data_IF_446373337051
#
_entry.id   IF_446373337051
#
_cell.length_a   1.000
_cell.length_b   1.000
_cell.length_c   1.000
_cell.angle_alpha   90.00
_cell.angle_beta   90.00
_cell.angle_gamma   90.00
#
_symmetry.space_group_name_H-M   'P 1'
#
loop_
_entity.id
_entity.type
_entity.pdbx_description
1 polymer ?
#
# COMPACT_ATOMS: atom_id res chain seq x y z
N UNK A 1 -8.73 21.13 2.78
CA UNK A 1 -7.38 21.20 1.74
C UNK A 1 -8.17 21.79 0.73
N UNK A 2 -7.46 22.82 0.06
CA UNK A 2 -7.97 23.04 -0.98
C UNK A 2 -6.42 21.94 -2.29
N UNK A 3 -7.74 21.44 -3.05
CA UNK A 3 -7.31 20.68 -4.10
C UNK A 3 -6.14 20.80 -5.26
N UNK A 4 -6.48 21.78 -5.19
CA UNK A 4 -6.05 23.13 -6.73
C UNK A 4 -4.65 23.32 -6.25
N UNK A 5 -4.10 23.67 -4.90
CA UNK A 5 -2.81 24.11 -4.33
C UNK A 5 -2.39 22.27 -3.57
N UNK A 6 -2.83 21.62 -3.08
CA UNK A 6 -2.23 20.25 -3.04
C UNK A 6 -1.54 19.72 -4.22
N UNK A 7 -2.31 19.91 -5.26
CA UNK A 7 -2.03 19.28 -6.81
C UNK A 7 -0.99 19.96 -7.12
N UNK A 8 -0.94 21.16 -7.45
CA UNK A 8 0.65 22.29 -7.51
C UNK A 8 1.84 21.66 -6.51
N UNK A 9 1.88 21.51 -5.55
CA UNK A 9 2.67 21.09 -4.64
C UNK A 9 3.19 19.59 -4.28
N UNK A 10 2.25 18.28 -4.76
CA UNK A 10 2.07 17.47 -5.69
C UNK A 10 3.17 17.27 -7.05
N UNK A 11 2.63 18.01 -8.03
CA UNK A 11 2.97 18.22 -9.11
C UNK A 11 2.42 17.13 -10.02
N UNK A 12 0.53 17.18 -9.38
CA UNK A 12 0.15 16.48 -10.27
C UNK A 12 -0.80 16.56 -11.17
N UNK A 13 -1.02 15.97 -12.75
CA UNK A 13 -1.88 16.51 -13.68
C UNK A 13 -3.42 16.62 -13.50
N UNK A 14 -3.59 15.42 -12.87
CA UNK A 14 -5.32 15.57 -12.89
C UNK A 14 -5.68 14.88 -11.77
N UNK A 15 -6.62 15.44 -11.27
CA UNK A 15 -7.29 15.13 -9.84
C UNK A 15 -9.37 14.99 -9.99
N UNK A 16 -9.60 13.76 -10.33
CA UNK A 16 -10.97 13.51 -10.48
C UNK A 16 -12.16 13.28 -9.47
N UNK A 17 -12.87 13.82 -8.90
CA UNK A 17 -14.02 13.72 -7.99
C UNK A 17 -15.05 13.34 -8.40
N UNK A 18 -15.29 12.12 -8.17
CA UNK A 18 -17.02 11.11 -8.70
C UNK A 18 -17.50 10.88 -7.37
N UNK A 19 -18.95 11.20 -7.72
CA UNK A 19 -19.79 10.99 -6.74
C UNK A 19 -21.00 10.80 -7.38
N UNK A 20 -21.50 9.18 -7.57
CA UNK A 20 -22.56 8.52 -8.04
C UNK A 20 -23.20 8.39 -6.76
N UNK A 21 -24.22 8.73 -5.97
CA UNK A 21 -25.36 8.66 -5.48
C UNK A 21 -26.17 7.66 -5.54
N UNK A 22 -26.82 7.00 -6.66
CA UNK A 22 -27.63 5.98 -7.22
C UNK A 22 -26.36 4.31 -6.57
N UNK A 23 -25.25 4.94 -6.97
CA UNK A 23 -24.48 3.59 -6.70
C UNK A 23 -23.55 3.34 -5.47
N UNK A 24 -24.39 4.36 -5.06
CA UNK A 24 -23.13 4.65 -3.63
C UNK A 24 -21.84 5.30 -3.58
N UNK A 25 -21.31 5.64 -4.68
CA UNK A 25 -20.07 5.48 -5.24
C UNK A 25 -19.54 7.45 -4.61
N UNK A 26 -18.67 7.12 -3.64
CA UNK A 26 -17.71 8.42 -3.85
C UNK A 26 -16.20 8.21 -3.76
N UNK A 27 -15.63 8.60 -5.00
CA UNK A 27 -14.37 8.21 -5.04
C UNK A 27 -13.41 10.01 -5.68
N UNK A 28 -12.26 9.59 -5.74
CA UNK A 28 -10.94 10.07 -5.98
C UNK A 28 -9.80 9.26 -6.61
N UNK A 29 -10.08 9.90 -8.12
CA UNK A 29 -9.11 9.26 -8.40
C UNK A 29 -7.64 10.69 -9.12
N UNK A 30 -6.74 10.04 -9.03
CA UNK A 30 -5.26 11.06 -8.93
C UNK A 30 -4.33 10.65 -10.28
N UNK A 31 -4.24 11.08 -10.92
CA UNK A 31 -3.15 10.84 -12.11
C UNK A 31 -1.99 12.06 -11.68
N UNK A 32 -0.82 11.28 -11.00
CA UNK A 32 0.28 11.85 -10.35
C UNK A 32 0.89 12.50 -12.10
N UNK A 33 1.40 11.20 -13.04
CA UNK A 33 2.11 12.14 -14.09
C UNK A 33 2.03 10.74 -15.18
N UNK A 34 2.15 11.50 -16.56
CA UNK A 34 1.83 10.21 -17.71
C UNK A 34 3.23 10.51 -18.79
N UNK A 35 4.22 11.01 -18.03
CA UNK A 35 5.21 11.13 -19.27
C UNK A 35 6.12 10.23 -19.36
N UNK A 36 6.11 8.83 -18.58
CA UNK A 36 6.45 7.57 -19.32
C UNK A 36 5.28 6.68 -19.66
N UNK A 37 4.17 7.50 -19.72
CA UNK A 37 3.19 6.26 -20.47
C UNK A 37 1.85 6.70 -19.45
N UNK A 38 0.67 5.70 -19.52
CA UNK A 38 -0.38 5.76 -18.92
C UNK A 38 -0.31 5.40 -17.11
N UNK A 39 -0.70 6.28 -16.63
CA UNK A 39 -0.74 6.33 -15.21
C UNK A 39 -1.14 4.93 -14.56
N UNK A 40 -0.15 4.55 -13.96
CA UNK A 40 -1.23 3.13 -13.11
C UNK A 40 -0.70 2.75 -11.76
N UNK A 41 -1.90 2.38 -11.21
CA UNK A 41 -2.20 2.37 -10.18
C UNK A 41 -3.83 1.61 -9.45
N UNK A 42 -3.45 0.86 -8.30
CA UNK A 42 -4.64 0.37 -7.89
C UNK A 42 -5.93 1.26 -7.40
N UNK A 43 -7.47 0.84 -7.14
CA UNK A 43 -8.26 1.23 -6.33
C UNK A 43 -8.13 1.05 -4.54
N UNK A 44 -8.04 1.54 -4.10
CA UNK A 44 -8.32 1.28 -2.63
C UNK A 44 -9.70 2.08 -2.53
N UNK A 45 -10.12 1.21 -1.59
CA UNK A 45 -11.82 1.16 -0.45
C UNK A 45 -10.93 1.21 1.10
N UNK A 46 -11.36 2.55 1.21
CA UNK A 46 -11.28 2.85 2.98
C UNK A 46 -11.87 3.57 3.27
N UNK A 47 -12.33 3.51 4.98
CA UNK A 47 -13.02 4.73 5.51
C UNK A 47 -12.65 5.55 5.95
N UNK A 48 -12.27 6.68 5.16
CA UNK A 48 -11.53 7.91 5.53
C UNK A 48 -12.25 8.57 6.21
N UNK A 49 -11.69 9.21 7.33
CA UNK A 49 -12.40 10.24 8.24
C UNK A 49 -12.76 11.15 7.73
N UNK A 50 -12.37 12.00 6.31
CA UNK A 50 -12.58 12.71 5.73
C UNK A 50 -12.42 13.27 4.55
N UNK A 51 -12.87 13.78 3.44
CA UNK A 51 -12.39 14.09 2.16
C UNK A 51 -11.30 14.62 2.40
N UNK A 52 -10.37 15.19 3.07
CA UNK A 52 -9.13 16.26 2.80
C UNK A 52 -8.06 14.82 3.27
N UNK A 53 -8.65 13.96 3.87
CA UNK A 53 -7.95 12.44 4.53
C UNK A 53 -7.76 12.07 3.22
N UNK A 54 -8.79 11.79 2.05
CA UNK A 54 -8.80 10.85 0.88
C UNK A 54 -7.58 11.50 -0.02
N UNK A 55 -8.11 12.86 -0.02
CA UNK A 55 -7.30 13.39 -1.11
C UNK A 55 -6.16 13.26 -1.15
N UNK A 56 -5.75 13.67 0.73
CA UNK A 56 -3.81 13.38 0.86
C UNK A 56 -3.77 11.90 0.42
N UNK A 57 -4.00 11.25 0.80
CA UNK A 57 -3.63 9.74 0.60
C UNK A 57 -3.50 9.19 -0.62
N UNK A 58 -4.68 9.53 -1.30
CA UNK A 58 -4.39 9.53 -3.24
C UNK A 58 -3.75 10.37 -3.58
N UNK A 59 -2.96 11.68 -3.54
CA UNK A 59 -1.91 12.16 -3.91
C UNK A 59 -0.94 11.70 -3.55
N UNK A 60 -0.45 11.35 -2.46
CA UNK A 60 1.17 10.60 -1.93
C UNK A 60 0.81 9.35 -2.65
N UNK A 61 -0.54 8.63 -2.96
CA UNK A 61 -0.34 6.93 -3.24
C UNK A 61 -0.05 7.13 -4.91
N UNK A 62 -0.31 8.00 -5.16
CA UNK A 62 -0.10 8.14 -6.93
C UNK A 62 0.77 8.88 -7.30
N UNK A 63 1.64 10.00 -6.43
CA UNK A 63 3.01 9.92 -6.81
C UNK A 63 4.10 9.32 -6.17
N UNK A 64 3.90 8.04 -5.27
CA UNK A 64 4.49 6.81 -5.09
C UNK A 64 4.77 6.15 -5.85
N UNK A 65 3.46 5.80 -6.89
CA UNK A 65 3.04 5.11 -8.18
C UNK A 65 4.38 5.32 -9.48
N UNK A 66 3.94 6.75 -9.21
CA UNK A 66 5.67 7.23 -10.77
C UNK A 66 6.45 6.80 -10.04
N UNK A 67 7.08 6.89 -9.29
CA UNK A 67 8.56 6.45 -8.59
C UNK A 67 8.46 5.27 -8.72
N UNK A 68 7.70 4.46 -8.10
CA UNK A 68 7.81 2.69 -7.91
C UNK A 68 8.14 2.36 -9.84
N UNK A 69 7.43 2.83 -10.76
CA UNK A 69 7.28 2.66 -11.94
C UNK A 69 8.42 2.76 -12.91
N UNK A 70 8.78 4.32 -12.30
CA UNK A 70 10.22 4.78 -12.78
C UNK A 70 11.20 4.07 -12.38
N UNK A 71 11.37 3.52 -11.08
CA UNK A 71 12.70 2.47 -10.55
C UNK A 71 12.57 1.10 -11.07
N UNK A 72 11.27 0.86 -11.54
CA UNK A 72 10.83 -0.67 -12.19
C UNK A 72 11.11 -0.73 -13.70
N UNK A 73 11.53 0.28 -14.60
CA UNK A 73 11.80 0.83 -15.47
C UNK A 73 10.70 0.52 -16.43
N UNK A 74 9.55 0.76 -16.13
CA UNK A 74 8.12 0.38 -16.60
C UNK A 74 7.75 1.67 -17.38
N UNK A 75 7.06 1.26 -18.79
CA UNK A 75 6.33 2.62 -19.85
C UNK A 75 5.59 3.15 -19.02
N UNK A 76 5.57 3.15 -17.78
CA UNK A 76 3.92 3.70 -16.90
C UNK A 76 3.71 5.21 -16.06
N UNK A 77 3.33 5.81 -16.37
CA UNK A 77 3.35 6.90 -15.35
C UNK A 77 2.73 6.28 -13.96
N UNK A 78 2.24 7.45 -13.05
CA UNK A 78 1.56 6.70 -11.71
C UNK A 78 0.03 7.72 -11.79
N UNK A 79 -0.38 6.87 -10.87
CA UNK A 79 -1.97 6.65 -10.72
C UNK A 79 -2.53 6.32 -9.89
N UNK A 80 -3.68 6.59 -8.91
CA UNK A 80 -4.41 6.34 -8.02
C UNK A 80 -5.87 6.28 -7.95
N UNK A 81 -6.50 5.24 -7.62
CA UNK A 81 -7.84 5.45 -6.97
C UNK A 81 -8.32 5.50 -5.51
N UNK A 82 -8.70 6.03 -4.97
CA UNK A 82 -9.63 5.59 -3.64
C UNK A 82 -11.18 5.67 -3.50
N UNK A 83 -11.79 5.11 -3.28
CA UNK A 83 -13.32 4.77 -2.63
C UNK A 83 -13.37 5.22 -1.34
N UNK A 84 -14.24 5.56 -0.83
CA UNK A 84 -14.59 6.29 0.43
C UNK A 84 -15.81 5.56 0.66
N UNK A 85 -15.37 4.69 1.39
CA UNK A 85 -16.31 3.83 2.06
C UNK A 85 -15.80 2.87 2.96
N UNK A 86 -16.63 1.88 4.01
CA UNK A 86 -16.74 0.78 4.74
C UNK A 86 -16.41 -0.57 3.94
N UNK A 87 -15.44 -1.27 4.11
CA UNK A 87 -15.63 -1.98 3.23
C UNK A 87 -16.89 -3.26 3.37
N UNK A 88 -17.73 -3.08 4.55
CA UNK A 88 -18.87 -3.65 4.46
C UNK A 88 -20.18 -3.41 3.25
N UNK A 89 -19.94 -2.29 2.96
CA UNK A 89 -20.99 -1.40 1.70
C UNK A 89 -20.73 -1.54 0.71
N UNK A 90 -19.74 -2.49 0.20
CA UNK A 90 -19.37 -2.87 -1.17
C UNK A 90 -20.69 -3.40 -1.79
N UNK A 91 -20.71 -3.17 -3.66
CA UNK A 91 -21.61 -3.55 -4.20
C UNK A 91 -21.00 -3.38 -5.52
N UNK A 92 -21.49 -4.28 -6.33
CA UNK A 92 -21.58 -4.15 -7.75
C UNK A 92 -21.61 -3.18 -8.73
N UNK A 93 -22.28 -2.25 -8.57
CA UNK A 93 -22.96 -1.15 -8.53
C UNK A 93 -21.89 -0.07 -8.37
N UNK A 94 -21.03 0.08 -7.04
CA UNK A 94 -20.30 0.92 -6.58
C UNK A 94 -19.39 0.46 -7.75
N UNK A 95 -18.46 -0.23 -7.90
CA UNK A 95 -17.39 -0.89 -8.73
C UNK A 95 -17.70 -0.71 -10.24
N UNK A 96 -19.19 -0.56 -10.65
CA UNK A 96 -19.09 -0.62 -11.91
C UNK A 96 -19.57 1.07 -12.16
N UNK A 97 -19.49 1.98 -11.22
CA UNK A 97 -19.69 3.33 -11.53
C UNK A 97 -18.18 3.83 -11.68
N UNK A 98 -17.32 3.09 -10.82
CA UNK A 98 -15.65 3.31 -10.72
C UNK A 98 -15.13 2.95 -11.95
N UNK A 99 -15.57 1.93 -12.18
CA UNK A 99 -15.14 1.55 -13.77
C UNK A 99 -15.06 2.50 -14.97
N UNK A 100 -16.83 3.07 -15.00
CA UNK A 100 -17.04 4.29 -15.60
C UNK A 100 -16.44 5.86 -15.21
N UNK A 101 -15.70 6.01 -13.94
CA UNK A 101 -15.10 7.00 -14.13
C UNK A 101 -13.65 7.03 -14.81
N UNK A 102 -13.23 5.78 -14.41
CA UNK A 102 -11.97 5.12 -15.33
C UNK A 102 -12.21 5.25 -16.62
N UNK A 103 -13.00 4.63 -16.88
CA UNK A 103 -13.45 4.90 -18.89
C UNK A 103 -13.38 6.04 -19.16
N UNK A 104 -13.70 6.72 -18.31
CA UNK A 104 -14.01 8.99 -18.91
C UNK A 104 -12.66 9.44 -18.75
N UNK A 105 -11.72 8.60 -18.48
CA UNK A 105 -9.98 9.28 -18.61
C UNK A 105 -9.52 8.73 -19.57
N UNK A 106 -10.27 8.27 -20.77
CA UNK A 106 -9.74 8.02 -22.00
C UNK A 106 -8.70 7.06 -22.04
N UNK A 107 -7.96 6.07 -21.05
CA UNK A 107 -6.61 5.60 -20.83
C UNK A 107 -5.53 6.52 -20.13
N UNK A 108 -5.70 7.65 -19.82
CA UNK A 108 -4.68 8.28 -19.01
C UNK A 108 -4.26 7.55 -17.63
N UNK A 109 -5.30 6.68 -17.35
CA UNK A 109 -5.20 6.36 -16.17
C UNK A 109 -6.04 4.40 -15.83
N UNK A 110 -5.15 3.49 -15.59
CA UNK A 110 -5.34 2.37 -15.62
C UNK A 110 -5.07 1.78 -14.09
N UNK A 111 -6.55 1.15 -13.37
CA UNK A 111 -6.57 0.63 -12.27
C UNK A 111 -6.28 -0.78 -12.39
N UNK A 112 -5.94 -1.31 -10.90
CA UNK A 112 -6.12 -2.50 -10.66
C UNK A 112 -6.80 -2.82 -8.88
N UNK A 113 -6.32 -3.72 -8.22
CA UNK A 113 -7.07 -3.85 -6.51
C UNK A 113 -6.19 -3.13 -6.45
N UNK A 114 -6.16 -3.16 -5.18
CA UNK A 114 -5.77 -2.47 -3.69
C UNK A 114 -6.09 -2.64 -2.44
N UNK A 115 -6.18 -1.86 -1.38
CA UNK A 115 -6.34 -2.60 -0.34
C UNK A 115 -7.88 -2.30 -0.12
N UNK A 116 -8.69 -3.28 0.38
CA UNK A 116 -9.96 -3.57 0.50
C UNK A 116 -10.89 -3.60 -0.80
N UNK A 117 -9.69 -3.90 -1.87
CA UNK A 117 -10.49 -4.42 -3.45
C UNK A 117 -9.68 -5.68 -3.92
N UNK A 118 -10.61 -6.92 -4.21
CA UNK A 118 -10.52 -7.97 -4.95
C UNK A 118 -9.99 -8.11 -6.31
N UNK A 119 -9.86 -9.36 -7.05
CA UNK A 119 -9.68 -9.28 -8.21
C UNK A 119 -11.18 -9.55 -8.80
N UNK A 120 -12.04 -9.89 -8.33
CA UNK A 120 -13.46 -10.07 -8.67
C UNK A 120 -14.16 -8.90 -8.26
N UNK A 121 -13.69 -7.66 -7.75
CA UNK A 121 -13.66 -6.34 -7.93
C UNK A 121 -13.54 -5.58 -8.87
N UNK A 122 -12.60 -6.31 -9.37
CA UNK A 122 -11.99 -5.46 -10.51
C UNK A 122 -12.09 -6.29 -11.67
N UNK A 123 -13.00 -7.56 -11.89
CA UNK A 123 -13.89 -7.91 -12.65
C UNK A 123 -14.85 -7.37 -12.95
N UNK A 124 -16.12 -6.90 -11.66
CA UNK A 124 -17.03 -5.93 -11.97
C UNK A 124 -16.57 -4.79 -12.66
N UNK A 125 -15.61 -4.13 -12.02
CA UNK A 125 -15.01 -3.11 -12.89
C UNK A 125 -14.41 -3.18 -14.51
N UNK A 126 -14.17 -4.40 -15.09
CA UNK A 126 -13.94 -4.55 -16.26
C UNK A 126 -15.08 -4.44 -17.17
N UNK A 127 -16.30 -4.80 -16.81
CA UNK A 127 -17.38 -4.59 -17.50
C UNK A 127 -18.17 -3.35 -18.13
N UNK A 128 -16.97 -1.68 -17.55
CA UNK A 128 -16.96 -0.86 -17.91
C UNK A 128 -15.95 -0.27 -18.51
N UNK A 129 -14.85 -0.65 -18.29
CA UNK A 129 -13.83 -0.30 -18.75
C UNK A 129 -12.45 -0.88 -19.13
N UNK A 130 -11.57 -1.37 -20.17
CA UNK A 130 -10.76 -2.01 -20.06
C UNK A 130 -9.34 -1.44 -19.72
N UNK A 131 -9.31 -0.13 -19.04
CA UNK A 131 -8.51 0.09 -18.74
C UNK A 131 -7.98 -0.21 -17.19
N UNK A 132 -7.97 -1.63 -16.95
CA UNK A 132 -7.54 -2.29 -15.98
C UNK A 132 -6.61 -3.09 -15.80
N UNK A 133 -5.80 -3.93 -14.83
CA UNK A 133 -5.10 -4.81 -15.15
C UNK A 133 -5.30 -5.49 -13.72
N UNK A 134 -4.25 -6.83 -13.31
CA UNK A 134 -4.49 -7.43 -12.14
C UNK A 134 -5.52 -8.43 -12.24
N UNK A 135 -6.00 -9.09 -13.40
CA UNK A 135 -7.12 -9.81 -13.41
C UNK A 135 -6.46 -11.20 -13.09
N UNK A 136 -7.48 -11.77 -12.89
CA UNK A 136 -7.30 -13.10 -12.55
C UNK A 136 -6.31 -14.14 -13.57
N UNK A 137 -6.92 -14.10 -15.12
CA UNK A 137 -6.20 -14.41 -16.03
C UNK A 137 -5.21 -14.15 -16.20
N UNK A 138 -4.76 -13.11 -15.89
CA UNK A 138 -3.25 -12.67 -16.09
C UNK A 138 -2.26 -12.68 -15.30
N UNK A 139 -2.48 -11.77 -14.26
CA UNK A 139 -1.18 -11.84 -12.86
C UNK A 139 -1.71 -11.81 -11.84
N UNK A 140 -2.99 -11.79 -11.39
CA UNK A 140 -3.94 -12.07 -9.97
C UNK A 140 -3.23 -11.49 -8.99
N UNK A 141 -3.78 -11.59 -7.92
CA UNK A 141 -3.44 -11.28 -6.36
C UNK A 141 -1.79 -10.82 -6.33
N UNK A 142 -1.02 -9.63 -6.73
CA UNK A 142 -0.25 -9.42 -6.18
C UNK A 142 0.93 -9.63 -5.11
N UNK A 143 0.00 -9.94 -4.09
CA UNK A 143 0.25 -9.70 -2.66
C UNK A 143 1.90 -10.43 -2.36
N UNK A 144 2.38 -12.05 -2.76
CA UNK A 144 3.44 -12.68 -2.98
C UNK A 144 4.23 -12.19 -3.59
N UNK A 145 3.31 -11.77 -4.36
CA UNK A 145 5.41 -11.60 -5.12
C UNK A 145 5.50 -9.84 -4.30
N UNK A 146 4.47 -9.22 -3.84
CA UNK A 146 4.47 -7.81 -2.55
C UNK A 146 5.62 -8.54 -1.90
N UNK A 147 5.21 -9.23 -1.06
CA UNK A 147 5.72 -10.11 0.13
C UNK A 147 7.27 -10.26 -0.49
N UNK A 148 7.18 -10.94 -1.26
CA UNK A 148 8.68 -11.44 -1.79
C UNK A 148 10.08 -10.63 -2.04
N UNK A 149 9.27 -9.45 -2.47
CA UNK A 149 9.75 -8.01 -3.21
C UNK A 149 10.51 -7.34 -1.77
N UNK A 150 9.63 -7.09 -0.75
CA UNK A 150 9.99 -6.62 0.38
C UNK A 150 10.63 -7.82 0.80
N UNK A 151 10.90 -8.75 1.00
CA UNK A 151 11.85 -9.79 1.76
C UNK A 151 13.46 -9.53 1.39
N UNK A 152 13.40 -9.77 -0.45
CA UNK A 152 14.93 -9.42 -1.02
C UNK A 152 15.39 -8.28 -0.44
N UNK A 153 14.26 -7.09 -0.07
CA UNK A 153 14.50 -5.79 0.37
C UNK A 153 15.09 -5.48 1.59
N UNK A 154 13.97 -6.30 2.89
CA UNK A 154 14.76 -6.67 4.04
C UNK A 154 16.71 -7.32 3.86
N UNK A 155 16.62 -8.10 2.93
CA UNK A 155 17.87 -8.85 2.90
C UNK A 155 18.79 -7.93 2.17
N UNK A 156 18.47 -7.13 1.40
CA UNK A 156 19.39 -6.05 0.97
C UNK A 156 19.89 -4.87 2.09
N UNK A 157 19.06 -4.94 2.82
CA UNK A 157 19.00 -3.85 4.09
C UNK A 157 20.11 -4.66 5.35
N UNK A 158 19.67 -5.92 5.54
CA UNK A 158 20.55 -6.37 5.85
C UNK A 158 21.98 -6.32 5.86
N UNK A 159 22.36 -6.45 4.66
CA UNK A 159 23.68 -6.50 3.90
C UNK A 159 24.31 -5.51 4.16
N UNK A 160 23.57 -3.93 3.59
CA UNK A 160 24.20 -2.77 4.02
C UNK A 160 24.34 -2.40 5.10
N UNK A 161 23.32 -2.27 5.81
CA UNK A 161 23.29 -1.45 7.23
C UNK A 161 23.58 -2.20 8.46
N UNK A 162 23.90 -3.85 8.70
CA UNK A 162 24.42 -4.78 9.30
C UNK A 162 25.47 -5.42 9.05
N UNK A 163 25.75 -5.51 7.58
CA UNK A 163 27.19 -6.29 7.30
C UNK A 163 26.81 -7.89 7.00
N UNK A 164 25.01 -8.30 7.04
CA UNK A 164 24.85 -9.48 6.99
C UNK A 164 24.22 -9.94 5.49
N UNK A 165 25.17 -11.21 5.24
CA UNK A 165 24.29 -11.82 4.00
C UNK A 165 22.94 -12.54 4.09
N UNK A 166 22.91 -12.88 5.32
CA UNK A 166 21.57 -13.31 5.96
C UNK A 166 20.71 -12.95 6.91
N UNK A 167 19.33 -13.95 7.22
CA UNK A 167 18.20 -13.09 8.12
C UNK A 167 18.82 -14.22 9.59
N UNK A 168 19.30 -14.96 9.85
CA UNK A 168 19.48 -15.90 10.71
C UNK A 168 20.01 -15.10 12.24
N UNK A 169 18.76 -15.42 13.03
CA UNK A 169 18.96 -15.24 14.48
C UNK A 169 18.70 -13.66 14.37
N UNK A 170 18.45 -12.71 13.53
CA UNK A 170 17.98 -11.32 12.95
C UNK A 170 16.80 -11.23 13.80
N UNK A 171 16.27 -10.04 14.62
CA UNK A 171 14.81 -9.83 15.20
C UNK A 171 14.29 -8.79 14.30
N UNK A 172 13.30 -9.17 13.72
CA UNK A 172 12.46 -8.33 12.28
C UNK A 172 10.85 -7.88 13.14
N UNK A 173 11.16 -6.47 13.51
CA UNK A 173 9.38 -6.06 13.83
C UNK A 173 9.02 -6.07 12.34
N UNK A 174 7.21 -6.40 12.54
CA UNK A 174 6.50 -6.60 11.54
C UNK A 174 5.29 -5.79 12.00
N UNK A 175 5.10 -4.74 11.40
CA UNK A 175 3.70 -3.75 11.62
C UNK A 175 2.43 -4.27 10.45
N UNK A 176 1.52 -4.93 10.97
CA UNK A 176 0.41 -5.18 9.61
C UNK A 176 0.47 -6.48 9.25
N UNK A 177 -0.18 -7.43 9.66
CA UNK A 177 -0.48 -8.60 9.10
C UNK A 177 -1.72 -8.63 8.00
N UNK A 178 -1.76 -8.03 7.18
CA UNK A 178 -2.68 -8.11 6.01
C UNK A 178 -1.88 -9.35 5.09
N UNK A 179 -2.61 -9.46 4.07
CA UNK A 179 -1.78 -10.53 2.52
C UNK A 179 -0.29 -10.42 2.53
N UNK A 180 0.29 -9.29 2.60
CA UNK A 180 1.98 -9.22 2.19
C UNK A 180 2.17 -9.06 3.44
N UNK A 181 2.19 -8.88 4.86
CA UNK A 181 2.59 -8.32 5.87
C UNK A 181 2.61 -10.25 6.12
N UNK A 182 1.48 -11.16 6.09
CA UNK A 182 1.89 -12.68 6.98
C UNK A 182 2.46 -13.25 5.96
N UNK A 183 2.43 -13.19 4.48
CA UNK A 183 3.65 -14.14 3.41
C UNK A 183 5.14 -13.49 3.94
N UNK A 184 4.85 -12.15 4.33
CA UNK A 184 6.65 -11.53 4.66
C UNK A 184 7.00 -12.33 6.04
N UNK A 185 6.39 -12.49 6.65
CA UNK A 185 6.54 -13.38 8.00
C UNK A 185 6.88 -14.84 7.88
N UNK A 186 6.34 -15.34 6.79
CA UNK A 186 6.61 -16.99 6.48
C UNK A 186 8.15 -16.88 5.78
N UNK A 187 8.27 -16.22 4.59
CA UNK A 187 9.73 -15.64 4.20
C UNK A 187 11.02 -15.25 4.86
N UNK A 188 10.56 -14.70 5.95
CA UNK A 188 11.57 -14.24 7.16
C UNK A 188 11.84 -15.63 8.35
N UNK A 189 10.58 -16.62 8.66
CA UNK A 189 10.51 -17.16 9.23
C UNK A 189 11.34 -18.40 8.76
N UNK A 190 11.64 -18.77 7.69
CA UNK A 190 12.09 -19.77 6.89
C UNK A 190 13.62 -19.33 6.50
N UNK A 191 13.92 -17.98 6.65
CA UNK A 191 15.13 -17.16 6.33
C UNK A 191 15.82 -17.29 8.34
N UNK A 192 15.35 -17.95 9.12
CA UNK A 192 15.71 -17.67 10.05
C UNK A 192 15.77 -16.66 11.06
N UNK A 193 14.89 -15.64 10.72
CA UNK A 193 14.37 -14.43 11.66
C UNK A 193 13.50 -14.70 12.81
N UNK A 194 13.70 -13.92 14.16
CA UNK A 194 12.78 -14.04 15.12
C UNK A 194 11.89 -12.70 14.75
N UNK A 195 11.04 -12.76 14.80
CA UNK A 195 9.80 -11.75 14.77
C UNK A 195 8.77 -11.52 15.90
N UNK A 196 8.68 -10.29 15.89
CA UNK A 196 8.19 -9.36 16.62
C UNK A 196 6.74 -8.66 15.53
N UNK A 197 5.58 -9.12 15.84
CA UNK A 197 4.07 -8.95 15.37
C UNK A 197 3.74 -7.71 15.56
N UNK A 198 2.98 -6.79 15.55
CA UNK A 198 1.70 -5.82 15.66
C UNK A 198 0.72 -5.74 14.60
N UNK A 199 -0.79 -6.16 14.75
CA UNK A 199 -1.64 -6.02 13.95
C UNK A 199 -2.63 -5.28 14.67
N UNK A 200 -3.76 -4.55 13.93
CA UNK A 200 -4.40 -3.82 14.88
C UNK A 200 -5.95 -4.70 14.68
N UNK A 201 -6.30 -5.12 13.38
CA UNK A 201 -7.55 -5.26 12.58
C UNK A 201 -7.80 -6.80 12.39
N UNK A 202 -6.74 -7.66 12.47
CA UNK A 202 -6.70 -9.09 12.18
C UNK A 202 -5.95 -9.89 13.05
N UNK A 203 -7.05 -9.99 14.01
CA UNK A 203 -6.18 -10.98 15.38
C UNK A 203 -6.18 -12.26 15.06
N UNK A 204 -6.86 -13.00 14.61
CA UNK A 204 -6.74 -14.70 13.50
C UNK A 204 -5.22 -13.86 12.79
N UNK A 205 -5.26 -13.58 11.87
CA UNK A 205 -4.15 -13.64 11.26
C UNK A 205 -2.73 -13.46 12.02
N UNK A 206 -2.95 -12.48 12.99
CA UNK A 206 -1.56 -12.28 14.47
C UNK A 206 -1.75 -13.71 14.92
N UNK A 207 -2.26 -14.56 15.48
CA UNK A 207 -2.30 -15.80 16.84
C UNK A 207 -1.82 -16.27 15.64
N UNK A 208 -2.30 -17.04 14.28
CA UNK A 208 -1.67 -18.29 12.87
C UNK A 208 0.18 -18.09 12.83
N UNK A 209 0.11 -16.37 12.85
CA UNK A 209 1.74 -16.17 12.64
C UNK A 209 2.51 -16.30 13.95
N UNK A 210 1.81 -16.41 15.48
CA UNK A 210 2.61 -17.50 16.67
C UNK A 210 2.37 -18.45 16.60
N UNK A 211 1.40 -19.29 16.11
CA UNK A 211 1.74 -21.09 15.84
C UNK A 211 2.63 -21.76 14.98
N UNK A 212 2.09 -20.90 13.75
CA UNK A 212 3.20 -20.93 12.47
C UNK A 212 4.37 -21.00 12.77
N UNK A 213 5.19 -19.50 13.16
CA UNK A 213 6.30 -19.06 12.81
C UNK A 213 6.98 -18.16 14.47
N UNK A 214 6.65 -18.54 15.33
CA UNK A 214 7.07 -18.50 16.62
C UNK A 214 6.84 -17.08 17.05
N UNK A 215 5.84 -16.03 16.20
CA UNK A 215 6.20 -14.73 16.38
C UNK A 215 5.55 -14.21 18.13
N UNK A 216 6.06 -12.97 18.30
CA UNK A 216 5.72 -12.47 19.47
C UNK A 216 4.82 -11.52 19.36
N UNK A 217 3.24 -11.35 19.28
CA UNK A 217 2.83 -9.87 19.12
C UNK A 217 2.99 -9.07 20.48
N UNK A 218 2.95 -7.67 20.03
CA UNK A 218 3.43 -6.58 20.89
C UNK A 218 1.70 -5.64 20.52
N UNK A 219 1.34 -5.06 21.61
CA UNK A 219 0.15 -3.69 21.00
C UNK A 219 0.97 -2.87 19.84
N UNK A 220 -0.24 -2.60 19.16
CA UNK A 220 0.41 -1.69 17.62
C UNK A 220 1.15 -0.61 17.86
N UNK A 221 0.33 -0.31 18.92
CA UNK A 221 1.24 1.52 19.79
C UNK A 221 2.74 1.06 20.25
N UNK A 222 2.95 0.37 20.60
CA UNK A 222 4.11 -0.90 21.10
C UNK A 222 5.50 -0.95 19.73
N UNK A 223 4.92 -0.93 18.96
CA UNK A 223 5.89 -1.66 17.56
C UNK A 223 7.16 -1.01 17.46
N UNK A 224 6.94 0.31 17.81
CA UNK A 224 7.94 1.29 17.30
C UNK A 224 9.31 1.00 17.91
N UNK A 225 8.66 1.06 19.50
CA UNK A 225 9.71 0.84 20.75
C UNK A 225 10.27 -0.50 20.76
N UNK A 226 10.19 -1.79 19.99
CA UNK A 226 10.48 -3.03 20.48
C UNK A 226 12.16 -2.57 19.69
N UNK A 227 13.23 -3.65 20.73
CA UNK A 227 14.20 -3.98 20.28
C UNK A 227 14.65 -5.02 19.41
N UNK A 228 14.73 -4.51 18.02
CA UNK A 228 15.01 -4.99 16.74
C UNK A 228 16.02 -4.78 15.72
N UNK A 229 16.64 -5.28 15.01
CA UNK A 229 17.36 -5.23 13.69
C UNK A 229 16.90 -4.33 12.79
N UNK A 230 15.70 -4.54 12.41
CA UNK A 230 15.09 -4.11 11.32
C UNK A 230 13.63 -4.46 11.37
N UNK A 231 12.70 -2.77 11.59
CA UNK A 231 11.70 -1.94 11.59
C UNK A 231 10.94 -2.81 10.47
N UNK A 232 10.00 -3.20 10.08
CA UNK A 232 9.18 -3.37 8.75
C UNK A 232 7.99 -3.19 9.13
N UNK A 233 7.40 -1.71 8.28
CA UNK A 233 5.95 -1.35 8.38
C UNK A 233 5.68 -2.01 7.02
N UNK A 234 4.19 -2.70 7.19
CA UNK A 234 3.24 -3.21 6.22
C UNK A 234 2.02 -3.23 6.14
N UNK A 235 1.55 -1.81 6.89
CA UNK A 235 0.26 -1.42 7.51
C UNK A 235 -0.15 -0.26 6.15
N UNK A 236 -0.63 1.09 6.87
CA UNK A 236 -0.87 2.49 6.34
C UNK A 236 0.50 3.18 6.51
N UNK A 237 0.52 3.87 5.07
CA UNK A 237 1.51 5.26 5.13
C UNK A 237 1.48 5.98 6.49
N UNK A 238 2.70 6.93 5.97
CA UNK A 238 2.64 8.02 6.92
C UNK A 238 2.93 7.77 8.25
N UNK A 239 3.45 6.33 8.77
CA UNK A 239 3.81 6.04 10.15
C UNK A 239 5.05 6.21 10.63
N UNK A 240 5.87 6.72 9.66
CA UNK A 240 7.34 7.51 9.87
C UNK A 240 6.93 8.40 9.66
N UNK A 241 7.14 9.22 11.14
CA UNK A 241 6.51 10.77 11.39
C UNK A 241 7.55 11.54 12.48
N UNK A 242 7.09 12.64 13.27
CA UNK A 242 8.04 13.44 14.04
C UNK A 242 7.60 12.47 15.30
N UNK A 243 6.79 11.83 15.74
CA UNK A 243 6.08 11.33 16.89
C UNK A 243 6.38 9.78 16.89
N UNK A 244 6.98 9.09 16.07
CA UNK A 244 7.05 7.82 15.63
C UNK A 244 8.16 7.47 15.59
N UNK A 245 9.35 8.20 14.33
CA UNK A 245 10.81 7.93 14.26
C UNK A 245 11.41 8.15 15.31
N UNK A 246 11.52 9.21 16.52
CA UNK A 246 11.98 8.97 18.28
C UNK A 246 11.96 8.17 18.94
N UNK A 247 10.88 7.31 18.30
CA UNK A 247 10.86 6.28 19.24
C UNK A 247 11.55 4.56 18.64
N UNK A 248 12.07 4.64 17.48
CA UNK A 248 12.66 3.37 16.99
C UNK A 248 13.76 3.18 17.42
N UNK A 249 14.07 1.78 17.71
CA UNK A 249 15.31 1.01 18.56
C UNK A 249 15.96 0.33 17.10
N UNK A 250 15.53 0.12 16.16
CA UNK A 250 15.97 -0.32 14.93
C UNK A 250 17.08 -0.09 14.44
N UNK A 251 18.12 -0.82 13.69
CA UNK A 251 18.87 -0.14 12.83
C UNK A 251 18.98 0.22 11.88
N UNK A 252 17.62 -0.44 10.82
CA UNK A 252 17.45 0.04 9.85
C UNK A 252 15.86 -0.04 10.03
N UNK A 253 15.01 0.27 8.66
CA UNK A 253 13.38 0.31 8.02
C UNK A 253 13.51 -0.27 6.68
N UNK A 254 12.77 -1.50 6.69
CA UNK A 254 12.42 -2.05 5.31
C UNK A 254 11.26 -2.61 5.46
N UNK A 255 10.14 -1.77 4.62
CA UNK A 255 8.86 -2.67 4.70
C UNK A 255 7.64 -2.14 3.66
N UNK A 256 6.95 -2.69 3.32
CA UNK A 256 6.05 -2.98 1.97
C UNK A 256 5.15 -1.80 2.26
N UNK A 257 4.71 -1.08 2.92
CA UNK A 257 3.91 0.04 3.72
C UNK A 257 4.26 1.35 2.00
N UNK A 258 2.98 1.69 1.50
CA UNK A 258 2.95 2.41 1.02
C UNK A 258 3.26 3.93 1.45
N UNK A 259 4.02 4.82 1.10
CA UNK A 259 4.54 6.09 1.70
C UNK A 259 4.63 5.78 3.21
N UNK A 260 5.60 5.24 3.53
CA UNK A 260 5.99 5.13 5.02
C UNK A 260 6.17 6.29 5.79
N UNK A 261 7.05 7.15 4.97
CA UNK A 261 7.41 8.39 5.64
C UNK A 261 6.00 9.48 5.36
N UNK A 262 6.10 10.11 6.05
CA UNK A 262 4.89 10.94 6.22
C UNK A 262 5.49 12.47 5.35
N UNK A 263 6.58 13.10 5.14
CA UNK A 263 6.83 14.02 4.43
C UNK A 263 8.60 14.38 3.98
N UNK A 264 9.07 14.70 3.22
CA UNK A 264 10.72 14.95 2.65
C UNK A 264 11.07 15.18 4.16
N UNK A 265 10.87 15.91 5.18
CA UNK A 265 11.44 16.67 6.52
C UNK A 265 11.60 15.23 7.21
N UNK A 266 10.86 14.55 7.50
CA UNK A 266 10.96 12.94 8.05
C UNK A 266 11.53 11.60 7.65
N UNK A 267 11.73 12.10 6.13
CA UNK A 267 12.67 11.24 5.55
C UNK A 267 14.54 11.41 5.38
N UNK A 268 14.62 13.16 6.40
CA UNK A 268 15.72 13.39 6.84
C UNK A 268 16.63 13.21 7.99
#
# INVERSE_FOLDING_TARGET
>A
MNALVEMSNYRHEKVLFVNNEKAGLKAIIAVHNTNLGPAIGGCRLYPYESYDAALFDVLRLSRGMSHKNAVAGLPHGGGKGVIIADPSMKTEAMFEAFGEAVNNLGGDYITAEDVNTTCDDALVMLRKTNHICGLPQNSGDPSPFTARGVWQGIRATAKVALGRDDLEGLTIAVQGLGKVGYDLCRHLHESGAKLIIANRSNKEMAQKAVEEFGAVIVPTEEIYAQECDIFSPNAMGAILNPTTIPQLKCKAVAGGANNQILDDASGL
#
